data_IF_842107432434
#
_entry.id   IF_842107432434
#
_cell.length_a   1.000
_cell.length_b   1.000
_cell.length_c   1.000
_cell.angle_alpha   90.00
_cell.angle_beta   90.00
_cell.angle_gamma   90.00
#
_symmetry.space_group_name_H-M   'P 1'
#
loop_
_entity.id
_entity.type
_entity.pdbx_description
1 polymer ?
#
# COMPACT_ATOMS: atom_id res chain seq x y z
N UNK A 1 -34.71 -6.87 21.32
CA UNK A 1 -33.73 -7.75 22.01
C UNK A 1 -33.31 -8.48 20.59
N UNK A 2 -34.00 -9.03 19.51
CA UNK A 2 -33.42 -9.51 18.30
C UNK A 2 -33.63 -8.91 17.40
N UNK A 3 -33.78 -7.94 17.08
CA UNK A 3 -34.28 -7.25 15.97
C UNK A 3 -32.39 -6.30 15.97
N UNK A 4 -32.40 -5.81 17.03
CA UNK A 4 -31.17 -4.99 17.84
C UNK A 4 -30.02 -5.84 17.40
N UNK A 5 -29.78 -7.16 18.16
CA UNK A 5 -28.75 -8.00 17.33
C UNK A 5 -28.47 -8.21 16.29
N UNK A 6 -29.59 -8.32 15.15
CA UNK A 6 -29.53 -8.22 13.49
C UNK A 6 -28.83 -7.24 13.05
N UNK A 7 -29.42 -5.68 13.77
CA UNK A 7 -28.97 -5.16 12.75
C UNK A 7 -27.35 -4.14 13.28
N UNK A 8 -27.36 -5.05 14.36
CA UNK A 8 -25.90 -4.38 15.19
C UNK A 8 -24.72 -5.82 14.17
N UNK A 9 -24.93 -6.88 14.04
CA UNK A 9 -24.68 -7.92 13.36
C UNK A 9 -24.30 -7.50 11.52
N UNK A 10 -25.45 -6.65 10.74
CA UNK A 10 -25.43 -6.11 9.56
C UNK A 10 -24.50 -4.90 9.55
N UNK A 11 -24.20 -4.39 10.72
CA UNK A 11 -23.73 -3.25 10.66
C UNK A 11 -21.72 -3.32 10.99
N UNK A 12 -21.52 -4.51 11.80
CA UNK A 12 -20.40 -5.16 11.90
C UNK A 12 -19.95 -5.77 10.79
N UNK A 13 -20.66 -6.65 9.55
CA UNK A 13 -20.36 -7.28 8.69
C UNK A 13 -20.13 -6.05 7.58
N UNK A 14 -20.75 -5.26 7.32
CA UNK A 14 -21.02 -3.91 6.52
C UNK A 14 -19.60 -3.23 6.84
N UNK A 15 -19.35 -2.91 7.97
CA UNK A 15 -17.64 -2.14 8.29
C UNK A 15 -16.70 -2.88 8.01
N UNK A 16 -16.58 -4.47 8.31
CA UNK A 16 -16.06 -5.21 8.07
C UNK A 16 -15.25 -5.56 6.75
N UNK A 17 -16.17 -5.54 6.17
CA UNK A 17 -16.02 -5.76 4.31
C UNK A 17 -15.72 -4.47 3.50
N UNK A 18 -16.27 -3.19 4.39
CA UNK A 18 -15.32 -2.23 3.77
C UNK A 18 -14.12 -1.74 4.27
N UNK A 19 -13.69 -2.43 5.38
CA UNK A 19 -12.32 -2.49 5.80
C UNK A 19 -11.01 -3.11 4.89
N UNK A 20 -11.69 -4.24 4.91
CA UNK A 20 -11.06 -5.53 3.74
C UNK A 20 -10.50 -5.35 2.16
N UNK A 21 -11.68 -4.05 1.50
CA UNK A 21 -11.46 -3.72 0.48
C UNK A 21 -10.74 -2.91 -0.05
N UNK A 22 -10.06 -1.76 1.61
CA UNK A 22 -9.87 -0.50 1.41
C UNK A 22 -8.14 -1.12 1.75
N UNK A 23 -8.14 -1.82 2.36
CA UNK A 23 -6.60 -2.51 2.45
C UNK A 23 -6.08 -2.93 1.21
N UNK A 24 -6.28 -3.96 0.16
CA UNK A 24 -6.25 -4.56 -0.67
C UNK A 24 -5.55 -3.27 -1.82
N UNK A 25 -7.01 -1.93 -1.85
CA UNK A 25 -6.15 -1.43 -2.89
C UNK A 25 -5.36 -0.39 -2.40
N UNK A 26 -4.46 -0.26 -1.09
CA UNK A 26 -3.55 0.40 -0.91
C UNK A 26 -2.22 -0.35 -1.26
N UNK A 27 -2.21 -1.93 -1.22
CA UNK A 27 -1.09 -2.68 -1.08
C UNK A 27 -0.76 -2.44 -2.44
N UNK A 28 -1.77 -2.96 -3.38
CA UNK A 28 -0.90 -2.38 -4.90
C UNK A 28 -0.34 -1.05 -5.26
N UNK A 29 -0.59 -0.37 -4.52
CA UNK A 29 0.00 1.16 -4.61
C UNK A 29 1.31 1.47 -4.14
N UNK A 30 2.03 0.59 -3.58
CA UNK A 30 3.01 0.77 -3.22
C UNK A 30 4.28 -0.91 -3.65
N UNK A 31 3.91 -1.18 -3.72
CA UNK A 31 4.43 -3.08 -4.68
C UNK A 31 4.71 -1.92 -6.14
N UNK A 32 5.87 -0.77 -6.90
CA UNK A 32 6.55 -0.78 -7.50
C UNK A 32 6.44 -2.07 -8.28
N UNK A 33 6.06 -2.74 -9.33
CA UNK A 33 5.74 -4.46 -9.62
C UNK A 33 6.95 -4.67 -10.36
N UNK A 34 8.70 -4.12 -10.06
CA UNK A 34 9.71 -3.98 -10.32
C UNK A 34 10.68 -5.15 -9.56
N UNK A 35 11.19 -6.21 -10.06
CA UNK A 35 11.54 -6.61 -8.91
C UNK A 35 13.47 -6.01 -8.58
N UNK A 36 13.86 -6.34 -7.26
CA UNK A 36 15.25 -5.46 -6.79
C UNK A 36 16.14 -5.75 -8.23
N UNK A 37 16.97 -4.48 -8.12
CA UNK A 37 16.98 -3.58 -7.70
C UNK A 37 16.34 -1.74 -7.37
N UNK A 38 15.27 -2.26 -7.99
CA UNK A 38 14.44 -1.12 -8.53
C UNK A 38 13.01 -0.89 -8.04
N UNK A 39 13.05 -1.37 -6.77
CA UNK A 39 11.91 -1.11 -5.50
C UNK A 39 12.70 -1.15 -4.11
N UNK A 40 13.70 -0.69 -3.99
CA UNK A 40 14.57 -0.62 -2.73
C UNK A 40 14.08 0.53 -2.20
N UNK A 41 13.91 1.09 -1.39
CA UNK A 41 13.84 2.16 -0.24
C UNK A 41 15.07 2.98 -0.43
N UNK A 42 15.25 4.09 -1.04
CA UNK A 42 16.84 4.94 -0.67
C UNK A 42 16.17 6.17 -0.48
N UNK A 43 17.15 6.92 0.00
CA UNK A 43 17.24 8.63 0.52
C UNK A 43 18.42 9.26 -0.66
N UNK A 44 19.51 8.48 -0.98
CA UNK A 44 20.05 9.08 -2.24
C UNK A 44 20.15 8.41 -3.37
N UNK A 45 20.21 8.82 -4.74
CA UNK A 45 20.83 8.58 -5.96
C UNK A 45 21.99 7.17 -5.54
N UNK A 46 22.59 7.37 -4.77
CA UNK A 46 23.95 6.28 -4.38
C UNK A 46 23.80 4.86 -3.77
N UNK A 47 22.24 4.91 -3.08
CA UNK A 47 22.08 3.94 -2.65
C UNK A 47 21.70 2.90 -3.89
N UNK A 48 21.57 3.60 -4.88
CA UNK A 48 20.91 2.86 -6.14
C UNK A 48 21.73 2.55 -7.11
N UNK A 49 21.89 1.46 -7.69
CA UNK A 49 22.58 0.91 -8.78
C UNK A 49 21.99 0.74 -9.79
N UNK A 50 23.06 0.14 -11.20
CA UNK A 50 22.00 -0.39 -12.65
C UNK A 50 21.27 -1.30 -12.25
N UNK A 51 20.21 -1.55 -13.16
CA UNK A 51 19.54 -0.25 -14.08
C UNK A 51 18.74 0.33 -13.33
N UNK A 52 18.74 0.60 -12.74
CA UNK A 52 17.42 1.89 -11.55
C UNK A 52 18.81 2.72 -10.75
N UNK A 53 19.25 3.77 -11.46
CA UNK A 53 20.59 4.28 -10.62
C UNK A 53 19.61 5.88 -9.98
N UNK A 54 18.60 5.94 -10.16
CA UNK A 54 17.67 7.04 -9.77
C UNK A 54 17.05 6.82 -8.37
N UNK A 55 16.88 7.53 -7.39
CA UNK A 55 16.06 7.68 -6.55
C UNK A 55 14.75 8.32 -6.76
N UNK A 56 13.52 8.12 -6.53
CA UNK A 56 12.22 8.53 -6.98
C UNK A 56 11.52 9.17 -5.69
N UNK A 57 12.53 10.46 -5.45
CA UNK A 57 12.05 11.41 -4.04
C UNK A 57 10.71 11.93 -4.72
N UNK A 58 9.63 11.08 -4.26
CA UNK A 58 8.29 11.98 -4.19
C UNK A 58 7.85 12.17 -2.64
N UNK A 59 7.07 13.55 -3.09
CA UNK A 59 7.02 13.81 -1.55
C UNK A 59 5.43 13.31 -1.09
N UNK A 60 4.79 12.57 -1.92
CA UNK A 60 3.59 12.04 -1.43
C UNK A 60 3.80 10.56 -1.39
N UNK A 61 5.20 9.98 -1.73
CA UNK A 61 5.48 8.53 -1.63
C UNK A 61 6.86 8.04 -1.07
N UNK A 62 6.50 7.04 -0.69
CA UNK A 62 8.03 6.55 -0.24
C UNK A 62 9.06 6.30 -1.19
N UNK A 63 10.26 6.93 -1.19
CA UNK A 63 11.50 7.24 -1.61
C UNK A 63 11.97 5.77 -2.33
N UNK A 64 11.89 5.34 -3.36
CA UNK A 64 12.58 3.96 -4.17
C UNK A 64 12.96 4.26 -5.32
N UNK A 65 14.16 3.60 -5.81
CA UNK A 65 14.90 3.32 -6.52
C UNK A 65 14.00 3.00 -8.00
N UNK A 66 14.37 3.69 -9.05
CA UNK A 66 13.67 3.41 -10.14
C UNK A 66 14.36 3.44 -11.49
#
# INVERSE_FOLDING_TARGET
MRVLAVVIASLLLLGSLYFAECQDTHKRRDSDGRPPPCSQFCDSPSDCGPPCPNCDNNWWRSSKCK
#
